data_IF_180044170112
#
_entry.id   IF_180044170112
#
_cell.length_a   1.000
_cell.length_b   1.000
_cell.length_c   1.000
_cell.angle_alpha   90.00
_cell.angle_beta   90.00
_cell.angle_gamma   90.00
#
_symmetry.space_group_name_H-M   'P 1'
#
loop_
_entity.id
_entity.type
_entity.pdbx_description
1 polymer ?
#
# COMPACT_ATOMS: atom_id res chain seq x y z
N UNK A 1 0.24 14.43 -12.51
CA UNK A 1 0.82 13.48 -12.77
C UNK A 1 0.45 12.70 -11.89
N UNK A 2 0.23 11.31 -12.71
CA UNK A 2 -0.31 10.00 -11.03
C UNK A 2 0.11 10.08 -9.99
N UNK A 3 1.08 10.47 -9.10
CA UNK A 3 1.44 10.54 -7.94
C UNK A 3 0.61 11.88 -7.16
N UNK A 4 -0.02 13.01 -7.97
CA UNK A 4 -0.36 14.00 -7.17
C UNK A 4 -1.88 13.84 -6.89
N UNK A 5 -2.69 12.37 -7.97
CA UNK A 5 -3.78 11.48 -7.64
C UNK A 5 -4.06 11.14 -6.29
N UNK A 6 -2.60 10.24 -6.17
CA UNK A 6 -2.32 9.43 -4.74
C UNK A 6 -2.54 10.04 -3.67
N UNK A 7 -2.22 11.20 -3.56
CA UNK A 7 -1.69 12.00 -2.17
C UNK A 7 -3.18 12.78 -2.25
N UNK A 8 -4.42 12.58 -2.75
CA UNK A 8 -5.72 12.88 -2.29
C UNK A 8 -6.96 11.83 -1.57
N UNK A 9 -6.25 10.91 -2.17
CA UNK A 9 -6.58 9.32 -1.56
C UNK A 9 -6.49 9.56 0.05
N UNK A 10 -7.76 9.32 1.11
CA UNK A 10 -7.34 9.10 2.48
C UNK A 10 -6.53 7.79 2.60
N UNK A 11 -5.55 8.11 3.78
CA UNK A 11 -4.42 7.37 4.07
C UNK A 11 -5.08 5.76 4.67
N UNK A 12 -6.68 6.13 5.15
CA UNK A 12 -6.90 4.37 5.18
C UNK A 12 -7.60 3.69 4.43
N UNK A 13 -7.90 4.60 2.91
CA UNK A 13 -8.37 4.10 1.81
C UNK A 13 -7.13 3.19 1.12
N UNK A 14 -5.58 3.62 1.42
CA UNK A 14 -4.38 2.94 1.11
C UNK A 14 -4.30 1.86 1.52
N UNK A 15 -4.67 1.84 3.33
CA UNK A 15 -4.39 0.85 3.89
C UNK A 15 -4.99 -0.36 3.22
N UNK A 16 -6.14 -0.18 3.19
CA UNK A 16 -7.56 -1.32 3.40
C UNK A 16 -6.52 -2.04 1.72
N UNK A 17 -6.26 -1.11 0.87
CA UNK A 17 -5.89 -1.56 -0.79
C UNK A 17 -4.04 -2.83 0.24
N UNK A 18 -3.80 -2.24 0.96
CA UNK A 18 -2.26 -2.53 0.95
C UNK A 18 -2.43 -3.47 1.89
N UNK A 19 -3.66 -3.89 2.21
CA UNK A 19 -4.08 -5.14 3.07
C UNK A 19 -4.40 -5.96 2.38
N UNK A 20 -5.30 -6.09 1.46
CA UNK A 20 -5.65 -7.06 0.69
C UNK A 20 -4.54 -7.34 -0.53
N UNK A 21 -4.02 -6.45 -0.43
CA UNK A 21 -2.32 -6.63 -1.68
C UNK A 21 -1.54 -7.56 -0.85
N UNK A 22 -1.76 -7.87 0.36
CA UNK A 22 -0.42 -8.12 1.17
C UNK A 22 -1.30 -9.61 1.41
N UNK A 23 -1.92 -10.24 0.76
CA UNK A 23 -2.66 -11.43 1.41
C UNK A 23 -2.06 -12.09 -0.55
N UNK A 24 -1.81 -11.89 -1.07
CA UNK A 24 -1.18 -12.49 -2.20
C UNK A 24 0.09 -13.34 -2.12
N UNK A 25 0.45 -14.02 -1.15
CA UNK A 25 1.79 -14.33 -0.92
C UNK A 25 2.74 -12.92 -0.05
N UNK A 26 2.35 -11.84 -0.41
CA UNK A 26 2.98 -10.33 -0.23
C UNK A 26 3.87 -10.27 -1.08
N UNK A 27 3.60 -10.58 -2.44
CA UNK A 27 4.12 -9.98 -4.01
C UNK A 27 3.34 -8.61 -4.35
N UNK A 28 2.38 -8.80 -4.16
CA UNK A 28 1.75 -7.45 -4.66
C UNK A 28 1.80 -6.25 -3.85
N UNK A 29 2.26 -6.80 -2.59
CA UNK A 29 2.37 -5.57 -1.32
C UNK A 29 3.46 -4.84 -1.47
N UNK A 30 4.81 -6.03 -2.48
CA UNK A 30 6.06 -5.49 -1.89
C UNK A 30 6.26 -4.77 -3.60
N UNK A 31 5.51 -5.28 -4.79
CA UNK A 31 5.62 -4.47 -5.83
C UNK A 31 4.70 -3.24 -5.08
N UNK A 32 3.76 -2.60 -4.58
CA UNK A 32 3.32 -1.72 -4.60
C UNK A 32 4.35 -0.33 -3.59
N UNK A 33 5.00 -0.83 -2.71
CA UNK A 33 5.53 0.01 -1.57
C UNK A 33 6.97 0.11 -2.56
N UNK A 34 7.46 -0.20 -3.50
CA UNK A 34 8.28 0.38 -4.53
C UNK A 34 7.49 1.36 -5.27
N UNK A 35 6.54 1.38 -5.83
CA UNK A 35 6.47 2.86 -6.54
C UNK A 35 6.42 4.17 -6.08
N UNK A 36 5.93 4.28 -4.86
CA UNK A 36 6.53 5.35 -4.08
C UNK A 36 6.75 5.66 -2.37
N UNK A 37 7.71 6.68 -2.10
CA UNK A 37 8.00 6.36 -0.70
C UNK A 37 6.32 6.90 0.25
N UNK A 38 5.47 7.55 -0.27
CA UNK A 38 3.85 7.46 0.10
C UNK A 38 3.12 6.31 0.58
N UNK A 39 3.22 6.13 -0.97
CA UNK A 39 2.26 4.00 -0.68
C UNK A 39 3.69 3.33 0.25
N UNK A 40 4.89 3.56 0.33
CA UNK A 40 5.46 2.19 1.84
C UNK A 40 4.78 3.07 2.72
N UNK A 41 4.90 4.28 2.79
CA UNK A 41 4.62 4.50 4.45
C UNK A 41 2.83 3.81 4.34
N UNK A 42 1.82 4.15 3.59
CA UNK A 42 0.85 3.29 4.30
C UNK A 42 0.73 1.91 3.90
N UNK A 43 1.72 1.50 3.03
CA UNK A 43 1.75 -0.09 3.21
C UNK A 43 2.17 -0.81 4.60
N UNK A 44 3.31 -0.13 5.24
CA UNK A 44 4.12 -0.52 6.41
C UNK A 44 3.37 -1.17 7.50
N UNK A 45 2.31 -0.91 7.75
CA UNK A 45 1.53 -1.43 8.96
C UNK A 45 1.04 -2.27 8.97
N UNK A 46 0.58 -2.93 6.97
CA UNK A 46 0.01 -4.34 7.04
C UNK A 46 0.65 -5.87 6.04
N UNK A 47 2.00 -4.63 5.91
CA UNK A 47 3.19 -5.68 5.23
C UNK A 47 3.36 -6.90 5.98
N UNK A 48 3.24 -7.02 7.30
CA UNK A 48 3.00 -8.52 7.92
C UNK A 48 2.43 -8.73 8.72
N UNK A 49 0.96 -8.36 8.40
CA UNK A 49 -0.20 -8.94 8.86
C UNK A 49 -0.46 -10.22 8.74
N UNK A 50 -1.18 -11.13 9.51
CA UNK A 50 -1.22 -12.69 9.60
C UNK A 50 -2.85 -12.72 9.63
N UNK A 51 -3.45 -12.94 8.17
CA UNK A 51 -4.81 -13.29 8.00
C UNK A 51 -5.59 -14.27 8.18
#
# INVERSE_FOLDING_TARGET
TFLSSMKHIPSEIWRNISSEACTDTGFTGLSLSLVSKFVRSASEPVKLQSV
#
